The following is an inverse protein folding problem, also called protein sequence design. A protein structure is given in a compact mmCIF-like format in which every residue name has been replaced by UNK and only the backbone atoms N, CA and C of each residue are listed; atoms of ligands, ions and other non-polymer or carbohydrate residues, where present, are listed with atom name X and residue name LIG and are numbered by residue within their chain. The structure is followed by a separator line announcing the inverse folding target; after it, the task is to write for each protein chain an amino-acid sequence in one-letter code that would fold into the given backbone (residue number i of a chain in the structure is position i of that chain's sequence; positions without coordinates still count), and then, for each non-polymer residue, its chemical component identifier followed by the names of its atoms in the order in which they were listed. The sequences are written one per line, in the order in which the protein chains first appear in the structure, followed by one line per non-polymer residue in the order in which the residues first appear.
data_IF_593248241187
#
_entry.id   IF_593248241187
#
_cell.length_a   1.000
_cell.length_b   1.000
_cell.length_c   1.000
_cell.angle_alpha   90.00
_cell.angle_beta   90.00
_cell.angle_gamma   90.00
#
_symmetry.space_group_name_H-M   'P 1'
#
loop_
_entity.id
_entity.type
_entity.pdbx_description
1 polymer ?
#
# COMPACT_ATOMS: atom_id res chain seq x y z
N UNK A 1 -9.12 -23.78 -19.52
CA UNK A 1 -9.58 -23.16 -17.77
C UNK A 1 -9.59 -21.83 -17.89
N UNK A 2 -10.74 -21.36 -18.58
CA UNK A 2 -11.24 -20.02 -18.39
C UNK A 2 -10.93 -19.12 -16.98
N UNK A 3 -10.16 -18.52 -16.50
CA UNK A 3 -9.65 -17.71 -15.89
C UNK A 3 -10.94 -16.40 -15.59
N UNK A 4 -12.05 -16.75 -14.89
CA UNK A 4 -12.60 -15.52 -14.64
C UNK A 4 -12.18 -14.22 -14.80
N UNK A 5 -12.57 -13.58 -15.28
CA UNK A 5 -11.76 -12.15 -15.80
C UNK A 5 -12.66 -10.94 -14.73
N UNK A 6 -13.69 -11.34 -14.10
CA UNK A 6 -14.63 -10.92 -13.39
C UNK A 6 -13.95 -10.63 -11.57
N UNK A 7 -12.92 -11.05 -11.29
CA UNK A 7 -12.20 -11.50 -10.32
C UNK A 7 -10.65 -11.08 -10.04
N UNK A 8 -10.10 -10.29 -10.81
CA UNK A 8 -8.83 -9.92 -10.81
C UNK A 8 -9.12 -8.40 -10.31
N UNK A 9 -8.09 -8.32 -9.56
CA UNK A 9 -7.43 -6.50 -9.35
C UNK A 9 -7.80 -6.11 -10.22
N UNK A 10 -7.89 -4.66 -10.15
CA UNK A 10 -7.64 -3.47 -11.02
C UNK A 10 -6.72 -2.56 -10.66
N UNK A 11 -6.36 -1.47 -11.46
CA UNK A 11 -5.59 -0.51 -11.47
C UNK A 11 -5.78 0.29 -10.42
N UNK A 12 -7.38 0.54 -10.66
CA UNK A 12 -7.86 1.66 -9.82
C UNK A 12 -7.60 1.06 -8.25
N UNK A 13 -7.79 0.31 -8.19
CA UNK A 13 -7.44 -0.17 -6.46
C UNK A 13 -6.49 -0.30 -5.75
N UNK A 14 -5.14 0.52 -6.71
CA UNK A 14 -3.83 0.41 -6.21
C UNK A 14 -3.41 1.49 -6.55
N UNK A 15 -3.66 2.46 -7.94
CA UNK A 15 -3.12 3.35 -8.01
C UNK A 15 -3.01 4.76 -7.31
N UNK A 16 -2.49 5.43 -7.48
CA UNK A 16 -1.89 6.81 -6.70
C UNK A 16 -2.82 7.97 -7.50
N UNK A 17 -3.56 8.43 -6.84
CA UNK A 17 -4.78 9.44 -7.79
C UNK A 17 -4.38 10.67 -6.94
N UNK A 18 -3.71 11.05 -6.03
CA UNK A 18 -2.84 12.62 -5.53
C UNK A 18 -1.36 12.53 -6.26
N UNK A 19 -1.25 12.89 -7.79
CA UNK A 19 -0.06 13.00 -8.34
C UNK A 19 0.30 14.14 -8.62
N UNK A 20 1.43 14.91 -8.07
CA UNK A 20 2.44 16.31 -8.33
C UNK A 20 2.24 15.66 -10.14
N UNK A 21 2.00 16.58 -10.51
CA UNK A 21 2.27 16.94 -12.29
C UNK A 21 2.90 18.77 -12.40
N UNK A 22 3.45 18.63 -13.66
CA UNK A 22 3.99 19.96 -13.91
C UNK A 22 3.71 20.12 -15.63
N UNK A 23 3.74 21.84 -15.50
CA UNK A 23 2.97 21.74 -17.08
C UNK A 23 3.98 21.93 -18.22
N UNK A 24 3.94 21.98 -19.61
CA UNK A 24 4.63 21.78 -20.43
C UNK A 24 5.99 23.27 -20.45
N UNK A 25 4.91 24.42 -20.31
CA UNK A 25 5.31 25.48 -20.40
C UNK A 25 6.86 25.90 -19.31
N UNK A 26 6.38 24.84 -17.94
CA UNK A 26 7.27 25.24 -17.03
C UNK A 26 9.12 25.40 -16.95
N UNK A 27 9.72 25.66 -16.34
CA UNK A 27 10.89 26.05 -16.76
C UNK A 27 11.46 24.98 -16.14
N UNK A 28 12.69 23.73 -16.28
CA UNK A 28 13.30 22.91 -15.92
C UNK A 28 13.95 23.63 -14.55
N UNK A 29 14.08 24.29 -14.07
CA UNK A 29 14.94 25.13 -12.59
C UNK A 29 13.48 25.19 -11.69
N UNK A 30 12.35 25.06 -12.15
CA UNK A 30 11.29 24.40 -11.48
C UNK A 30 10.81 23.56 -10.90
N UNK A 31 11.18 22.36 -12.14
CA UNK A 31 10.43 21.10 -11.77
C UNK A 31 11.93 20.39 -11.09
N UNK A 32 13.12 21.38 -11.00
CA UNK A 32 14.08 20.63 -9.97
C UNK A 32 13.75 21.15 -8.85
N UNK A 33 13.74 22.45 -8.35
CA UNK A 33 13.06 22.65 -7.07
C UNK A 33 11.52 21.69 -6.60
N UNK A 34 10.83 21.33 -7.49
CA UNK A 34 9.51 20.53 -7.13
C UNK A 34 10.10 18.82 -6.58
N UNK A 35 11.27 18.36 -7.62
CA UNK A 35 11.90 17.32 -7.40
C UNK A 35 12.49 17.05 -5.81
N UNK A 36 13.21 17.90 -5.46
CA UNK A 36 13.93 18.13 -4.16
C UNK A 36 12.84 18.36 -3.01
N UNK A 37 11.59 19.05 -3.37
CA UNK A 37 10.27 19.25 -2.24
C UNK A 37 9.83 17.86 -1.86
N UNK A 38 9.52 17.19 -3.10
CA UNK A 38 8.65 16.17 -2.88
C UNK A 38 9.74 14.91 -2.62
N UNK A 39 10.55 14.45 -3.02
CA UNK A 39 11.60 13.67 -2.97
C UNK A 39 11.03 12.79 -4.04
N UNK A 40 10.88 12.70 -5.57
CA UNK A 40 10.40 11.95 -6.72
C UNK A 40 10.93 12.74 -7.91
N UNK A 41 11.49 11.32 -8.56
CA UNK A 41 12.36 11.64 -9.62
C UNK A 41 11.88 11.49 -11.08
N UNK A 42 10.68 11.92 -10.98
CA UNK A 42 10.16 12.78 -12.36
C UNK A 42 8.42 12.51 -11.89
N UNK A 43 7.99 13.44 -12.77
CA UNK A 43 6.19 14.00 -12.61
C UNK A 43 5.90 13.92 -14.36
N UNK A 44 4.61 13.81 -14.46
CA UNK A 44 3.69 13.32 -15.44
C UNK A 44 3.59 15.04 -15.96
N UNK A 45 3.82 14.96 -16.87
CA UNK A 45 3.35 16.77 -17.95
C UNK A 45 2.37 16.63 -18.36
N UNK A 46 1.32 17.60 -17.22
CA UNK A 46 0.05 17.77 -18.31
C UNK A 46 -0.31 19.49 -18.84
N UNK A 47 -0.84 19.05 -19.51
CA UNK A 47 -1.86 20.19 -20.17
C UNK A 47 -3.16 20.55 -19.62
N UNK A 48 -3.55 21.39 -19.11
CA UNK A 48 -4.13 21.36 -17.95
C UNK A 48 -4.81 20.13 -17.30
N UNK A 49 -5.95 19.11 -18.10
CA UNK A 49 -6.03 17.46 -17.06
C UNK A 49 -5.40 16.61 -18.22
N UNK A 50 -4.98 16.90 -19.08
CA UNK A 50 -4.32 16.12 -20.44
C UNK A 50 -2.54 15.63 -19.97
N UNK A 51 -2.64 14.05 -20.41
CA UNK A 51 -1.50 13.92 -20.14
C UNK A 51 -0.91 14.19 -21.39
N UNK A 52 0.28 15.25 -21.29
CA UNK A 52 1.12 15.34 -22.61
C UNK A 52 2.63 15.12 -23.22
N UNK A 53 3.43 14.47 -21.55
CA UNK A 53 4.24 13.79 -21.27
C UNK A 53 4.88 13.24 -20.29
N UNK A 54 5.85 13.09 -20.34
CA UNK A 54 6.40 12.76 -18.72
C UNK A 54 8.07 13.56 -18.78
N UNK A 55 8.18 13.33 -17.21
CA UNK A 55 9.73 14.00 -17.73
C UNK A 55 10.54 13.88 -16.01
N UNK A 56 11.40 12.95 -16.45
CA UNK A 56 12.57 12.44 -15.43
C UNK A 56 13.48 13.51 -15.52
N UNK A 57 14.33 13.00 -14.30
CA UNK A 57 15.71 13.39 -13.49
C UNK A 57 16.58 13.75 -15.11
N UNK A 58 16.63 12.32 -15.44
CA UNK A 58 17.62 11.61 -16.25
C UNK A 58 17.40 12.78 -17.50
N UNK A 59 15.96 13.12 -17.89
CA UNK A 59 15.66 14.32 -19.10
C UNK A 59 16.66 14.93 -18.82
N UNK A 60 16.57 15.78 -17.45
CA UNK A 60 17.28 17.26 -17.12
C UNK A 60 18.55 17.44 -17.20
N UNK A 61 19.69 16.32 -17.30
CA UNK A 61 20.77 16.53 -17.34
C UNK A 61 21.83 17.12 -17.81
N UNK A 62 21.16 17.32 -19.34
CA UNK A 62 21.94 17.81 -20.14
C UNK A 62 21.20 19.28 -20.34
N UNK A 63 20.72 20.01 -19.93
CA UNK A 63 19.50 21.31 -20.98
C UNK A 63 19.75 22.33 -19.53
N UNK A 64 19.70 23.60 -20.66
CA UNK A 64 19.84 24.65 -19.99
C UNK A 64 18.44 25.09 -18.47
N UNK A 65 18.67 25.23 -17.24
CA UNK A 65 17.76 25.57 -16.83
C UNK A 65 16.35 26.09 -16.86
N UNK A 66 16.66 26.87 -17.58
CA UNK A 66 15.11 27.88 -18.27
C UNK A 66 14.66 27.65 -19.53
N UNK A 67 14.96 26.15 -20.27
CA UNK A 67 14.15 25.49 -21.42
C UNK A 67 12.95 24.97 -20.57
N UNK A 68 11.86 25.09 -21.36
CA UNK A 68 10.76 24.67 -21.14
C UNK A 68 10.62 22.98 -20.83
N UNK A 69 9.73 22.66 -19.93
CA UNK A 69 9.37 21.07 -19.91
C UNK A 69 9.24 20.27 -21.59
N UNK A 70 8.59 21.37 -22.27
CA UNK A 70 7.84 20.81 -23.27
C UNK A 70 8.80 20.34 -24.27
N UNK A 71 10.24 20.83 -23.85
CA UNK A 71 11.64 20.35 -25.31
C UNK A 71 12.24 19.22 -24.77
N UNK A 72 11.54 18.83 -23.66
CA UNK A 72 13.07 17.72 -22.96
C UNK A 72 11.89 16.68 -22.53
N UNK A 73 10.87 16.75 -22.47
CA UNK A 73 9.74 15.92 -22.30
C UNK A 73 9.92 14.25 -22.61
N UNK A 74 9.56 13.58 -22.55
CA UNK A 74 9.31 12.17 -23.19
C UNK A 74 7.87 12.51 -23.30
N UNK A 75 7.41 12.51 -24.88
CA UNK A 75 5.92 12.32 -25.41
C UNK A 75 5.82 10.50 -25.86
N UNK A 76 6.59 9.67 -25.78
CA UNK A 76 5.97 8.21 -26.13
C UNK A 76 5.58 7.57 -24.81
N UNK A 77 4.60 7.49 -24.69
CA UNK A 77 3.91 7.44 -22.85
C UNK A 77 3.32 5.51 -23.23
N UNK A 78 3.81 5.02 -22.56
CA UNK A 78 3.09 4.06 -22.57
C UNK A 78 1.94 4.61 -20.84
N UNK A 79 0.81 3.84 -20.90
CA UNK A 79 -0.35 4.77 -19.58
C UNK A 79 -0.99 3.31 -19.84
N UNK A 80 -1.50 3.56 -18.43
CA UNK A 80 -2.83 2.24 -17.95
C UNK A 80 -3.88 2.76 -18.01
N UNK A 81 -5.22 2.13 -17.95
CA UNK A 81 -6.46 2.02 -17.93
C UNK A 81 -7.09 1.85 -16.52
N UNK A 82 -7.91 2.50 -15.67
CA UNK A 82 -8.29 2.49 -14.61
C UNK A 82 -8.71 1.02 -14.40
N UNK A 83 -9.40 0.39 -15.20
CA UNK A 83 -10.39 -1.08 -15.24
C UNK A 83 -8.83 -2.06 -15.59
N UNK A 84 -7.86 -1.69 -15.84
CA UNK A 84 -6.85 -3.08 -16.55
C UNK A 84 -6.52 -3.77 -15.69
N UNK A 85 -6.80 -5.14 -15.63
CA UNK A 85 -5.98 -6.17 -14.60
C UNK A 85 -4.45 -5.39 -14.67
N UNK A 86 -4.45 -5.71 -13.15
CA UNK A 86 -3.27 -5.15 -12.33
C UNK A 86 -2.23 -6.35 -12.71
N UNK A 87 -2.24 -7.16 -13.52
CA UNK A 87 -1.30 -8.25 -13.03
C UNK A 87 -1.09 -7.81 -14.81
N UNK A 88 -1.75 -7.24 -15.95
CA UNK A 88 -1.59 -7.09 -17.02
C UNK A 88 -0.57 -5.35 -16.94
N UNK A 89 -1.16 -4.75 -16.08
CA UNK A 89 0.25 -4.05 -15.77
C UNK A 89 1.29 -4.07 -15.25
N UNK A 90 1.60 -5.30 -14.42
CA UNK A 90 2.79 -5.14 -14.07
C UNK A 90 3.46 -6.01 -15.02
N UNK A 91 2.66 -6.70 -15.65
CA UNK A 91 3.18 -7.24 -17.46
C UNK A 91 3.86 -6.18 -18.46
N UNK A 92 3.60 -5.12 -18.16
CA UNK A 92 3.56 -3.66 -19.20
C UNK A 92 5.23 -3.46 -18.79
N UNK A 93 4.60 -3.03 -17.47
CA UNK A 93 5.75 -2.56 -16.65
C UNK A 93 7.30 -3.29 -17.08
N UNK A 94 7.44 -4.68 -16.05
CA UNK A 94 8.49 -5.40 -16.47
C UNK A 94 8.64 -5.51 -17.90
N UNK A 95 7.95 -5.90 -19.03
CA UNK A 95 8.65 -6.24 -20.26
C UNK A 95 9.10 -4.46 -20.62
N UNK A 96 8.14 -4.18 -20.59
CA UNK A 96 8.51 -1.99 -20.81
C UNK A 96 10.06 -1.59 -20.39
N UNK A 97 10.19 -2.01 -19.41
CA UNK A 97 11.20 -1.51 -18.69
C UNK A 97 11.12 -0.43 -17.39
N UNK A 98 9.87 0.13 -17.47
CA UNK A 98 9.48 1.42 -17.21
C UNK A 98 9.17 0.75 -15.55
N UNK A 99 9.10 1.59 -14.64
CA UNK A 99 9.06 1.29 -13.60
C UNK A 99 7.30 2.08 -13.02
N UNK A 100 6.65 2.70 -14.00
CA UNK A 100 5.68 3.41 -13.65
C UNK A 100 4.69 3.81 -14.95
N UNK A 101 3.12 3.47 -14.95
CA UNK A 101 2.62 4.22 -16.11
C UNK A 101 1.33 4.81 -14.72
N UNK A 102 1.26 6.18 -16.13
CA UNK A 102 0.26 7.17 -15.80
C UNK A 102 -0.95 6.16 -16.07
N UNK A 103 -1.74 6.67 -15.33
CA UNK A 103 -3.16 6.18 -15.40
C UNK A 103 -4.20 7.52 -15.94
N UNK A 104 -4.78 7.02 -17.05
CA UNK A 104 -5.94 7.65 -17.89
C UNK A 104 -7.19 6.91 -18.44
N UNK A 105 -8.13 7.81 -18.04
CA UNK A 105 -9.77 7.17 -18.15
C UNK A 105 -9.93 7.34 -19.38
N UNK A 106 -11.05 7.06 -19.25
CA UNK A 106 -12.08 6.78 -21.16
C UNK A 106 -12.28 8.29 -22.14
N UNK A 107 -11.95 9.37 -21.12
CA UNK A 107 -12.16 10.74 -21.41
C UNK A 107 -10.74 11.66 -21.93
N UNK A 108 -9.66 10.50 -21.34
CA UNK A 108 -8.33 10.79 -21.74
C UNK A 108 -7.51 11.55 -20.72
N UNK A 109 -8.10 11.43 -19.62
CA UNK A 109 -7.55 12.42 -18.48
C UNK A 109 -6.94 11.65 -17.32
N UNK A 110 -5.67 12.80 -16.96
CA UNK A 110 -4.93 11.79 -16.28
C UNK A 110 -5.29 11.14 -14.87
N UNK A 111 -5.79 10.63 -14.26
CA UNK A 111 -6.41 10.05 -12.85
C UNK A 111 -5.85 9.13 -12.16
N UNK A 112 -4.11 9.52 -12.37
CA UNK A 112 -3.61 8.37 -11.49
C UNK A 112 -1.90 8.22 -11.74
N UNK A 113 -1.35 6.87 -10.98
CA UNK A 113 -0.63 6.69 -11.53
C UNK A 113 -0.23 5.72 -10.80
N UNK A 114 0.28 4.26 -11.37
CA UNK A 114 0.59 3.17 -10.73
C UNK A 114 2.14 2.65 -11.22
N UNK A 115 2.91 2.14 -9.82
CA UNK A 115 4.36 1.99 -10.15
C UNK A 115 4.25 0.50 -9.79
N UNK A 116 5.76 -0.21 -9.93
CA UNK A 116 6.14 -1.34 -9.69
C UNK A 116 5.93 -1.76 -8.18
N UNK A 117 6.07 -0.42 -7.67
CA UNK A 117 5.96 -0.79 -6.03
C UNK A 117 4.74 -1.05 -5.64
N UNK A 118 3.68 -0.33 -6.26
CA UNK A 118 1.78 -0.41 -6.00
C UNK A 118 1.65 -1.66 -5.97
N UNK A 119 2.09 -2.13 -7.24
CA UNK A 119 1.90 -3.67 -8.06
C UNK A 119 2.80 -5.29 -6.96
N UNK A 120 4.14 -4.68 -6.78
CA UNK A 120 4.57 -5.66 -5.34
C UNK A 120 4.01 -5.35 -3.75
N UNK A 121 3.28 -4.68 -3.64
CA UNK A 121 2.53 -4.35 -2.52
C UNK A 121 0.81 -4.96 -2.62
N UNK A 122 0.71 -5.05 -4.02
CA UNK A 122 -0.56 -6.09 -4.09
C UNK A 122 -0.31 -7.12 -4.24
N UNK A 123 0.93 -7.79 -4.36
CA UNK A 123 0.87 -9.35 -4.02
C UNK A 123 1.60 -9.46 -2.77
N UNK A 124 1.83 -8.43 -2.10
CA UNK A 124 1.68 -8.65 -0.35
C UNK A 124 1.02 -8.38 0.45
N UNK A 125 -0.18 -7.59 -0.17
CA UNK A 125 -1.11 -6.75 0.97
C UNK A 125 -2.78 -8.10 1.31
N UNK A 126 -2.18 -8.22 2.46
CA UNK A 126 -3.13 -9.50 2.98
C UNK A 126 -4.98 -8.74 3.11
N UNK A 127 -4.70 -7.42 3.13
CA UNK A 127 -5.94 -6.53 3.43
C UNK A 127 -6.06 -5.74 2.51
N UNK A 128 -6.59 -6.95 1.63
CA UNK A 128 -7.09 -5.91 -0.30
C UNK A 128 -8.58 -5.09 -0.18
N UNK A 129 -8.51 -3.81 -1.40
CA UNK A 129 -9.57 -3.01 -1.33
C UNK A 129 -10.80 -3.89 -0.92
N UNK A 130 -10.81 -4.90 -1.93
CA UNK A 130 -11.90 -6.22 -2.38
C UNK A 130 -12.31 -6.49 -0.93
N UNK A 131 -10.88 -6.78 -0.12
CA UNK A 131 -11.72 -7.64 1.45
C UNK A 131 -12.44 -6.86 1.87
N UNK A 132 -11.79 -5.45 2.32
CA UNK A 132 -12.11 -4.39 2.85
C UNK A 132 -13.97 -4.12 2.58
N UNK A 133 -13.81 -4.19 1.00
CA UNK A 133 -15.06 -4.14 0.80
C UNK A 133 -16.30 -5.10 1.28
N UNK A 134 -15.98 -6.32 1.30
CA UNK A 134 -16.71 -7.29 1.53
C UNK A 134 -16.74 -7.24 2.73
N UNK A 135 -15.94 -6.85 4.00
CA UNK A 135 -16.33 -6.79 5.36
C UNK A 135 -17.16 -5.56 5.45
N UNK A 136 -17.24 -4.29 4.84
CA UNK A 136 -17.94 -3.10 5.00
C UNK A 136 -19.36 -4.12 4.96
N UNK A 137 -19.98 -4.05 3.51
CA UNK A 137 -21.19 -4.88 3.31
C UNK A 137 -21.38 -6.18 4.55
N UNK A 138 -20.63 -6.65 4.66
CA UNK A 138 -21.17 -7.98 5.78
C UNK A 138 -21.41 -7.26 6.75
N UNK A 139 -20.89 -6.13 7.17
CA UNK A 139 -21.18 -5.85 8.60
C UNK A 139 -22.76 -4.71 8.10
N UNK A 140 -22.36 -3.80 7.25
CA UNK A 140 -24.02 -3.25 7.08
C UNK A 140 -25.14 -4.00 7.26
N UNK A 141 -25.24 -4.40 6.11
CA UNK A 141 -25.92 -6.14 5.99
C UNK A 141 -26.71 -6.56 7.37
N UNK A 142 -25.94 -7.00 8.07
CA UNK A 142 -26.48 -8.12 9.55
C UNK A 142 -26.79 -6.88 10.54
N UNK A 143 -26.06 -5.98 9.94
CA UNK A 143 -26.67 -5.15 11.65
C UNK A 143 -27.44 -3.40 10.62
N UNK A 144 -27.80 -3.54 9.93
CA UNK A 144 -28.54 -2.57 9.10
C UNK A 144 -28.03 -1.15 9.33
N UNK A 145 -27.09 -0.61 9.46
CA UNK A 145 -26.01 0.10 9.19
C UNK A 145 -25.29 0.88 7.80
N UNK A 146 -25.14 2.11 7.55
CA UNK A 146 -24.33 2.44 7.03
C UNK A 146 -22.67 2.89 7.62
N UNK A 147 -21.54 2.34 6.78
CA UNK A 147 -20.36 2.57 7.52
C UNK A 147 -19.32 3.69 6.07
N UNK A 148 -18.49 4.07 6.76
CA UNK A 148 -17.89 5.33 6.21
C UNK A 148 -16.74 4.90 5.73
N UNK A 149 -15.96 4.35 4.48
CA UNK A 149 -14.95 3.71 4.24
C UNK A 149 -13.90 5.45 4.01
N UNK A 150 -12.67 5.36 4.73
CA UNK A 150 -11.19 6.14 4.71
C UNK A 150 -9.90 5.65 4.74
N UNK A 151 -9.24 5.65 4.08
CA UNK A 151 -7.86 5.06 3.97
C UNK A 151 -6.87 6.75 5.20
N UNK A 152 -6.39 6.40 6.11
CA UNK A 152 -4.95 7.11 6.53
C UNK A 152 -4.50 6.36 7.76
N UNK A 153 -4.23 7.29 8.87
CA UNK A 153 -3.18 6.79 9.52
C UNK A 153 -3.61 6.57 11.03
N UNK A 154 -3.23 5.65 11.71
CA UNK A 154 -3.76 5.22 13.07
C UNK A 154 -2.82 5.02 14.02
N UNK A 155 -2.79 5.66 15.19
CA UNK A 155 -2.05 5.43 16.37
C UNK A 155 -2.30 3.94 16.80
N UNK A 156 -0.98 3.28 16.52
CA UNK A 156 -0.75 1.95 17.47
C UNK A 156 -1.14 1.19 18.71
N UNK A 157 -1.11 2.57 19.61
CA UNK A 157 -1.76 2.89 20.93
C UNK A 157 -2.98 2.17 21.53
N UNK A 158 -3.54 3.02 20.67
CA UNK A 158 -5.60 3.19 20.20
C UNK A 158 -6.33 2.11 19.81
N UNK A 159 -5.41 0.95 19.01
CA UNK A 159 -5.64 -0.28 18.82
C UNK A 159 -6.16 -1.51 19.79
N UNK A 160 -7.50 -1.65 19.69
CA UNK A 160 -7.80 -2.85 20.34
C UNK A 160 -8.19 -3.71 19.47
N UNK A 161 -7.60 -5.28 19.87
CA UNK A 161 -7.25 -6.23 19.05
C UNK A 161 -8.69 -7.34 19.39
N UNK A 162 -8.98 -7.93 17.90
CA UNK A 162 -10.16 -8.74 18.51
C UNK A 162 -9.48 -10.49 18.84
N UNK A 163 -8.03 -10.45 18.22
CA UNK A 163 -7.86 -12.05 18.31
C UNK A 163 -6.53 -11.86 20.06
N UNK A 164 -6.52 -12.96 20.38
CA UNK A 164 -6.28 -13.34 21.29
C UNK A 164 -4.08 -13.46 21.25
N UNK A 165 -4.36 -13.92 19.93
CA UNK A 165 -2.87 -14.45 19.91
C UNK A 165 -2.69 -14.24 18.26
N UNK A 166 -1.22 -14.04 18.12
CA UNK A 166 -0.31 -13.84 16.75
C UNK A 166 0.94 -15.14 16.68
N UNK A 167 1.07 -15.52 15.77
CA UNK A 167 2.22 -16.46 15.03
C UNK A 167 4.04 -15.90 15.39
N UNK A 168 4.40 -15.82 16.40
CA UNK A 168 5.97 -15.51 16.10
C UNK A 168 6.51 -15.28 14.69
N UNK A 169 6.69 -16.52 13.95
CA UNK A 169 6.83 -16.60 12.27
C UNK A 169 6.90 -15.76 11.57
N UNK A 170 5.07 -15.27 11.40
CA UNK A 170 4.83 -14.51 10.62
C UNK A 170 4.98 -13.12 11.08
N UNK A 171 5.23 -13.13 12.36
CA UNK A 171 5.71 -11.47 13.18
C UNK A 171 6.91 -11.20 12.63
N UNK A 172 7.68 -12.02 12.40
CA UNK A 172 9.07 -11.66 12.40
C UNK A 172 9.16 -10.87 10.57
N UNK A 173 8.67 -11.76 10.20
CA UNK A 173 8.11 -11.28 8.26
C UNK A 173 7.49 -9.42 8.48
N UNK A 174 6.34 -9.58 9.02
CA UNK A 174 5.64 -8.47 9.20
C UNK A 174 6.77 -7.22 9.56
N UNK A 175 7.77 -7.42 10.82
CA UNK A 175 8.42 -6.89 11.34
C UNK A 175 9.46 -5.80 10.49
N UNK A 176 10.25 -7.19 9.37
CA UNK A 176 10.55 -6.46 8.60
C UNK A 176 10.37 -5.55 7.46
N UNK A 177 8.95 -6.25 6.79
CA UNK A 177 8.07 -5.34 6.32
C UNK A 177 7.77 -4.37 6.30
N UNK A 178 7.65 -3.98 8.00
CA UNK A 178 7.72 -2.61 8.52
C UNK A 178 8.38 -1.68 8.18
N UNK A 179 9.72 -2.40 8.53
CA UNK A 179 11.40 -1.21 8.77
C UNK A 179 11.12 -0.87 7.22
N UNK A 180 11.08 -1.61 5.73
CA UNK A 180 11.21 -1.12 4.55
C UNK A 180 9.91 -0.56 4.45
N UNK A 181 9.47 -0.07 4.81
CA UNK A 181 8.13 0.51 3.90
C UNK A 181 7.16 0.16 3.62
N UNK A 182 7.39 -1.22 3.22
CA UNK A 182 6.54 -2.19 2.63
C UNK A 182 5.13 -2.38 3.49
N UNK A 183 4.12 -1.38 4.13
CA UNK A 183 3.49 -1.32 4.98
C UNK A 183 2.11 -1.97 4.56
N UNK A 184 1.78 -2.83 4.10
CA UNK A 184 0.20 -3.21 4.28
C UNK A 184 -0.74 -2.60 4.93
N UNK A 185 -2.00 -1.59 4.83
CA UNK A 185 -2.68 -1.09 5.68
C UNK A 185 -3.40 -2.44 6.18
N UNK A 186 -3.76 -1.70 8.02
CA UNK A 186 -4.47 -2.79 8.34
C UNK A 186 -5.66 -2.38 8.32
N UNK A 187 -6.78 -2.90 8.65
CA UNK A 187 -8.17 -2.81 8.34
C UNK A 187 -8.70 -2.63 10.11
N UNK A 188 -9.48 -1.49 10.54
CA UNK A 188 -10.08 -1.02 11.58
C UNK A 188 -11.24 -0.48 11.43
N UNK A 189 -12.09 -0.91 12.41
CA UNK A 189 -13.46 -0.18 12.55
C UNK A 189 -13.40 1.05 13.92
N UNK A 190 -13.51 2.52 13.14
CA UNK A 190 -13.35 3.35 14.23
C UNK A 190 -14.68 3.67 14.79
N UNK A 191 -14.76 3.85 16.09
CA UNK A 191 -16.16 3.67 16.95
C UNK A 191 -16.35 5.17 17.63
N UNK A 192 -17.02 5.66 18.14
CA UNK A 192 -16.79 7.18 18.92
C UNK A 192 -16.15 6.51 20.25
N UNK A 193 -15.52 5.76 20.76
CA UNK A 193 -14.91 5.34 22.05
C UNK A 193 -14.08 4.61 21.72
N UNK A 194 -13.84 4.26 20.43
CA UNK A 194 -12.60 3.06 20.63
C UNK A 194 -12.37 2.91 19.02
N UNK A 195 -11.07 2.18 18.67
CA UNK A 195 -10.58 1.76 17.53
C UNK A 195 -10.78 0.42 17.60
N UNK A 196 -11.24 -0.82 17.15
CA UNK A 196 -11.08 -1.89 17.09
C UNK A 196 -10.58 -2.24 15.73
N UNK A 197 -9.18 -3.58 15.85
CA UNK A 197 -9.04 -4.00 14.88
C UNK A 197 -9.75 -5.29 14.70
N UNK A 198 -9.98 -5.17 13.20
CA UNK A 198 -10.54 -6.50 12.56
C UNK A 198 -9.71 -7.19 11.82
N UNK A 199 -8.68 -6.72 10.62
CA UNK A 199 -7.63 -7.26 10.32
C UNK A 199 -6.25 -6.52 10.38
N UNK A 200 -4.78 -7.78 10.43
CA UNK A 200 -3.39 -7.23 10.67
C UNK A 200 -2.91 -6.90 12.11
N UNK A 201 -3.91 -8.08 12.80
CA UNK A 201 -2.43 -7.98 14.30
C UNK A 201 -1.44 -8.61 14.21
N UNK A 202 -0.73 -9.60 13.29
CA UNK A 202 0.47 -9.68 13.67
C UNK A 202 1.27 -8.16 12.86
N UNK A 203 0.61 -7.63 12.45
CA UNK A 203 1.00 -5.98 11.85
C UNK A 203 1.33 -4.89 13.07
N UNK A 204 0.06 -4.79 13.76
CA UNK A 204 -0.41 -4.03 14.85
C UNK A 204 0.68 -4.37 16.00
N UNK A 205 0.80 -5.80 15.98
CA UNK A 205 1.60 -6.28 17.38
C UNK A 205 2.89 -6.24 16.86
N UNK A 206 3.74 -6.08 15.45
CA UNK A 206 4.87 -6.19 15.28
C UNK A 206 5.58 -4.39 14.85
N UNK A 207 4.30 -3.17 15.02
CA UNK A 207 4.78 -2.08 15.08
C UNK A 207 4.62 -1.75 16.36
N UNK A 208 4.09 -2.35 17.73
CA UNK A 208 4.45 -1.82 18.59
C UNK A 208 5.38 -2.53 19.21
N UNK A 209 5.92 -3.46 19.01
CA UNK A 209 7.24 -4.51 19.15
C UNK A 209 8.59 -3.12 18.78
N UNK A 210 8.06 -2.48 17.33
CA UNK A 210 9.22 -1.97 16.86
C UNK A 210 9.20 -0.47 17.47
N UNK A 211 8.20 0.06 18.17
CA UNK A 211 7.92 1.09 18.46
C UNK A 211 7.47 1.99 17.61
N UNK A 212 6.88 1.51 16.53
CA UNK A 212 6.17 2.26 15.32
C UNK A 212 4.74 3.04 15.84
N UNK A 213 4.82 4.33 16.03
CA UNK A 213 3.48 5.26 16.76
C UNK A 213 2.31 4.96 15.74
N UNK A 214 2.30 5.47 14.55
CA UNK A 214 1.25 5.12 13.39
C UNK A 214 1.60 4.32 12.53
N UNK A 215 -0.07 3.55 12.34
CA UNK A 215 -0.24 2.33 11.27
C UNK A 215 -0.91 2.93 9.96
N UNK A 216 -0.32 2.30 8.22
CA UNK A 216 -1.79 2.81 7.62
C UNK A 216 -2.81 1.95 8.20
N UNK A 217 -3.73 2.22 7.38
CA UNK A 217 -5.20 1.61 7.90
C UNK A 217 -6.56 1.83 6.80
N UNK A 218 -7.50 0.87 6.49
CA UNK A 218 -8.57 0.88 6.20
C UNK A 218 -9.32 0.96 7.33
N UNK A 219 -10.18 2.61 7.21
CA UNK A 219 -10.94 2.81 8.62
C UNK A 219 -12.13 3.27 8.02
N UNK A 220 -13.16 1.82 8.54
CA UNK A 220 -14.65 1.66 8.68
C UNK A 220 -15.41 2.89 10.09
N UNK A 221 -15.33 4.12 9.48
CA UNK A 221 -16.14 4.58 10.03
C UNK A 221 -17.59 4.27 10.56
N UNK A 222 -17.84 4.17 11.65
CA UNK A 222 -19.25 3.97 12.22
C UNK A 222 -19.63 4.46 13.63
N UNK A 223 -20.39 5.32 13.56
CA UNK A 223 -21.48 6.47 13.86
C UNK A 223 -21.71 6.63 15.15
N UNK A 224 -22.45 4.82 15.10
CA UNK A 224 -23.61 3.91 16.06
C UNK A 224 -22.15 3.16 17.38
N UNK A 225 -22.45 3.53 18.32
CA UNK A 225 -21.85 2.52 19.38
C UNK A 225 -22.61 0.96 19.42
N UNK A 226 -22.69 0.26 18.57
CA UNK A 226 -23.37 -0.65 18.34
C UNK A 226 -22.21 -1.71 18.96
N UNK A 227 -22.52 -3.24 19.46
CA UNK A 227 -21.55 -4.20 19.96
C UNK A 227 -21.53 -5.23 18.41
N UNK A 228 -20.43 -5.59 18.50
CA UNK A 228 -19.94 -6.36 17.41
C UNK A 228 -19.90 -7.65 18.11
N UNK A 229 -20.25 -8.98 17.43
CA UNK A 229 -19.81 -10.00 17.73
C UNK A 229 -18.37 -10.95 18.19
N UNK A 230 -17.37 -10.10 17.36
CA UNK A 230 -15.76 -10.08 17.28
C UNK A 230 -15.24 -9.17 18.39
N UNK A 231 -15.90 -8.14 19.14
CA UNK A 231 -15.91 -7.62 20.28
C UNK A 231 -15.87 -8.50 21.21
N UNK A 232 -17.19 -9.20 21.36
CA UNK A 232 -17.85 -9.65 22.19
C UNK A 232 -16.61 -10.87 22.48
N UNK A 233 -16.75 -11.44 21.51
CA UNK A 233 -15.03 -12.46 21.97
C UNK A 233 -14.21 -11.81 22.59
N UNK A 234 -13.47 -11.32 21.92
CA UNK A 234 -12.12 -10.14 22.64
C UNK A 234 -12.02 -9.93 23.95
N UNK A 235 -13.45 -9.45 24.22
CA UNK A 235 -13.58 -8.84 25.92
C UNK A 235 -13.98 -10.44 26.56
N UNK A 236 -14.39 -11.17 26.20
CA UNK A 236 -14.50 -12.59 27.18
C UNK A 236 -13.38 -13.07 27.47
N UNK A 237 -12.13 -13.15 26.62
CA UNK A 237 -10.90 -13.52 26.17
C UNK A 237 -10.03 -12.54 27.36
N UNK A 238 -10.24 -11.41 27.56
CA UNK A 238 -9.94 -10.46 28.47
C UNK A 238 -9.01 -9.33 27.46
N UNK A 239 -9.04 -9.38 26.34
CA UNK A 239 -8.50 -8.58 24.96
C UNK A 239 -8.83 -7.33 25.40
N UNK A 240 -7.99 -6.30 25.90
CA UNK A 240 -8.23 -4.75 25.29
C UNK A 240 -7.55 -3.94 25.06
N UNK A 241 -5.97 -4.69 24.95
CA UNK A 241 -4.82 -3.72 24.26
C UNK A 241 -3.64 -4.63 23.07
N UNK A 242 -3.14 -4.36 22.77
CA UNK A 242 -2.20 -4.94 22.02
C UNK A 242 -1.35 -5.88 22.95
N UNK A 243 -1.51 -5.39 24.18
CA UNK A 243 -0.19 -6.11 25.38
C UNK A 243 -1.08 -6.98 25.62
N UNK A 244 -2.32 -7.49 25.92
CA UNK A 244 -3.17 -8.83 26.16
C UNK A 244 -2.86 -9.68 24.68
N UNK A 245 -2.08 -9.51 23.70
CA UNK A 245 -2.34 -10.61 22.58
C UNK A 245 -1.25 -11.42 22.86
N UNK A 246 -1.16 -12.80 22.68
CA UNK A 246 0.04 -13.82 23.08
C UNK A 246 0.60 -14.19 21.97
N UNK A 247 1.61 -14.07 22.09
CA UNK A 247 2.50 -14.68 21.13
C UNK A 247 2.75 -16.01 20.81
N UNK A 248 2.73 -16.63 19.58
CA UNK A 248 2.84 -18.55 20.09
C UNK A 248 4.08 -18.21 19.00
N UNK A 249 4.69 -19.22 19.94
CA UNK A 249 6.38 -19.52 19.22
C UNK A 249 6.39 -21.23 19.13
N UNK A 250 5.70 -21.07 18.15
CA UNK A 250 5.96 -22.77 17.62
C UNK A 250 6.21 -22.81 15.77
N UNK A 251 7.77 -23.90 16.38
CA UNK A 251 8.60 -24.06 15.24
C UNK A 251 8.58 -23.46 13.74
N UNK A 252 10.32 -22.53 13.59
CA UNK A 252 10.08 -21.55 12.32
C UNK A 252 9.63 -22.69 11.32
N UNK A 253 9.08 -21.70 10.42
CA UNK A 253 8.62 -22.50 9.17
C UNK A 253 9.57 -22.70 8.45
N UNK A 254 9.81 -24.25 7.39
CA UNK A 254 10.77 -25.28 6.99
C UNK A 254 11.19 -24.42 5.71
N UNK A 255 11.10 -23.11 5.52
CA UNK A 255 11.38 -22.32 4.55
C UNK A 255 12.41 -21.90 5.30
N UNK A 256 12.44 -21.36 6.71
CA UNK A 256 13.37 -20.60 7.24
C UNK A 256 14.42 -21.37 7.26
N UNK A 257 14.89 -22.46 7.75
CA UNK A 257 16.05 -23.52 8.32
C UNK A 257 16.58 -23.21 7.00
N UNK A 258 16.27 -23.22 5.64
CA UNK A 258 17.18 -23.35 4.18
C UNK A 258 17.57 -21.94 4.27
N UNK A 259 17.31 -20.92 4.74
CA UNK A 259 17.58 -19.16 4.31
C UNK A 259 19.02 -19.03 5.58
N UNK A 260 18.92 -19.90 7.00
CA UNK A 260 19.69 -20.11 8.06
C UNK A 260 20.61 -20.97 7.43
N UNK A 261 20.91 -22.11 7.12
CA UNK A 261 21.71 -23.02 6.65
C UNK A 261 22.89 -22.84 5.34
N UNK A 262 22.36 -21.80 4.55
CA UNK A 262 22.85 -21.43 3.35
C UNK A 262 23.73 -20.22 4.07
N UNK A 263 23.48 -19.17 5.32
CA UNK A 263 23.81 -18.13 5.55
C UNK A 263 25.15 -18.80 6.63
N UNK A 264 25.42 -19.82 7.30
CA UNK A 264 26.40 -20.68 7.86
C UNK A 264 27.21 -21.19 7.24
N UNK A 265 26.77 -21.53 6.14
CA UNK A 265 28.07 -21.90 5.12
C UNK A 265 28.55 -21.13 4.63
N UNK A 266 28.14 -19.71 4.11
CA UNK A 266 28.66 -18.51 4.02
C UNK A 266 30.43 -18.39 5.16
N UNK A 267 29.52 -18.33 5.90
CA UNK A 267 30.26 -17.57 7.56
C UNK A 267 31.84 -18.60 7.63
N UNK A 268 31.48 -19.90 7.61
CA UNK A 268 32.40 -21.21 7.88
C UNK A 268 33.22 -20.49 6.25
N UNK A 269 33.56 -20.51 5.23
CA UNK A 269 34.63 -20.52 4.17
C UNK A 269 35.29 -19.09 4.33
N UNK A 270 34.65 -18.04 4.85
CA UNK A 270 36.02 -16.81 5.37
C UNK A 270 36.67 -17.16 6.89
N UNK A 271 36.61 -17.93 6.99
CA UNK A 271 37.63 -18.71 8.52
C UNK A 271 39.11 -19.49 7.98
N UNK A 272 38.95 -19.50 6.93
CA UNK A 272 40.16 -20.53 6.34
C UNK A 272 41.38 -19.76 5.91
#
# INVERSE_FOLDING_TARGET
MSIDNRKRVKVESYMTTDVAAVHPDQPISEVVKLMRAVHHDGFPVLDNENLVGYISSYDLLMHDANHPVEEVMSTSLLVAHPSMCLDDAARVLFRSGRSKLPVIDDDGKMVGIITNTDVIRSQIERAHPEKVSKIKKMIEEIHNINLRLKRGLVSVEDITPTQSKVYGDELEGRGYELKKGLNEPIIVIQKPDKLILVDGHHRAVAAKQLGIEELDAYILLMDENLKLGLETTAEKAGIRTLDDVTILDYAKHPLIEVTERLLRQDSDQVRE
#
